data_IF_849410362171
#
_entry.id   IF_849410362171
#
_cell.length_a   1.000
_cell.length_b   1.000
_cell.length_c   1.000
_cell.angle_alpha   90.00
_cell.angle_beta   90.00
_cell.angle_gamma   90.00
#
_symmetry.space_group_name_H-M   'P 1'
#
loop_
_entity.id
_entity.type
_entity.pdbx_description
1 polymer ?
#
# COMPACT_ATOMS: atom_id res chain seq x y z
N UNK A 1 2.76 15.39 20.99
CA UNK A 1 1.51 15.52 19.68
C UNK A 1 1.33 14.27 19.19
N UNK A 2 0.32 13.66 19.19
CA UNK A 2 0.05 12.33 17.90
C UNK A 2 -0.76 12.48 16.97
N UNK A 3 -0.34 13.35 15.92
CA UNK A 3 -1.15 13.41 14.68
C UNK A 3 -0.20 13.16 13.86
N UNK A 4 -0.17 11.84 13.10
CA UNK A 4 0.12 11.30 12.22
C UNK A 4 -0.16 9.95 11.44
N UNK A 5 -0.54 9.27 12.00
CA UNK A 5 -1.24 8.60 10.94
C UNK A 5 -2.34 8.31 9.72
N UNK A 6 -2.98 9.64 9.99
CA UNK A 6 -3.89 10.04 8.57
C UNK A 6 -2.88 10.48 7.35
N UNK A 7 -2.06 10.95 7.97
CA UNK A 7 -1.04 11.13 6.80
C UNK A 7 -0.23 10.52 6.26
N UNK A 8 0.36 9.54 7.16
CA UNK A 8 0.96 8.53 6.33
C UNK A 8 0.52 7.62 5.45
N UNK A 9 -0.79 7.05 5.82
CA UNK A 9 -1.83 6.24 4.53
C UNK A 9 -2.32 6.86 4.00
N UNK A 10 -2.52 8.42 3.40
CA UNK A 10 -2.74 9.19 1.97
C UNK A 10 -1.53 9.27 1.81
N UNK A 11 -0.07 9.49 1.82
CA UNK A 11 1.00 9.10 1.31
C UNK A 11 1.29 8.02 0.84
N UNK A 12 0.80 6.50 1.37
CA UNK A 12 1.21 5.55 0.50
C UNK A 12 -0.31 5.11 -0.30
N UNK A 13 -0.92 5.78 -0.14
CA UNK A 13 -2.33 5.94 -1.48
C UNK A 13 -1.94 6.58 -2.34
N UNK A 14 -1.21 7.97 -2.35
CA UNK A 14 -0.82 8.49 -3.66
C UNK A 14 0.34 8.28 -3.94
N UNK A 15 1.07 7.12 -3.14
CA UNK A 15 2.19 6.91 -4.15
C UNK A 15 1.25 5.31 -4.65
N UNK A 16 0.33 4.74 -3.79
CA UNK A 16 -0.03 3.10 -5.08
C UNK A 16 -0.46 3.84 -6.30
N UNK A 17 -0.86 5.16 -6.51
CA UNK A 17 -1.97 5.58 -7.43
C UNK A 17 -1.01 5.90 -8.92
N UNK A 18 0.07 6.33 -7.94
CA UNK A 18 1.37 6.83 -9.13
C UNK A 18 1.97 5.50 -9.68
N UNK A 19 2.03 4.53 -9.18
CA UNK A 19 2.54 3.31 -9.55
C UNK A 19 1.59 2.47 -10.28
N UNK A 20 0.69 2.68 -10.36
CA UNK A 20 -1.11 2.14 -10.98
C UNK A 20 -0.99 2.82 -12.20
N UNK A 21 -0.70 4.49 -12.37
CA UNK A 21 -0.50 5.02 -13.48
C UNK A 21 0.49 5.13 -14.48
N UNK A 22 2.00 4.65 -13.69
CA UNK A 22 2.90 3.92 -14.56
C UNK A 22 2.51 2.19 -15.39
N UNK A 23 2.04 1.61 -14.23
CA UNK A 23 1.66 0.31 -14.60
C UNK A 23 0.79 0.54 -16.15
N UNK A 24 -0.37 1.43 -15.95
CA UNK A 24 -1.35 1.75 -16.76
C UNK A 24 -0.09 1.69 -18.58
N UNK A 25 0.67 2.72 -18.38
CA UNK A 25 1.47 2.95 -19.35
C UNK A 25 2.58 2.56 -19.52
N UNK A 26 2.91 1.36 -18.77
CA UNK A 26 3.78 0.19 -19.46
C UNK A 26 2.83 -0.78 -20.49
N UNK A 27 1.78 -1.22 -19.41
CA UNK A 27 0.58 -1.93 -20.41
C UNK A 27 0.46 -1.53 -21.73
N UNK A 28 -0.12 0.29 -21.85
CA UNK A 28 -0.59 0.39 -22.87
C UNK A 28 1.18 0.53 -23.84
N UNK A 29 2.06 0.43 -23.72
CA UNK A 29 3.37 0.17 -24.62
C UNK A 29 4.15 -0.96 -24.86
N UNK A 30 3.05 -2.16 -24.30
CA UNK A 30 3.27 -3.63 -24.68
C UNK A 30 4.48 -4.03 -23.28
N UNK A 31 4.72 -3.39 -22.57
CA UNK A 31 5.62 -3.41 -21.39
C UNK A 31 4.99 -4.55 -20.22
N UNK A 32 4.38 -5.25 -20.47
CA UNK A 32 3.72 -6.30 -19.73
C UNK A 32 5.12 -6.70 -18.51
N UNK A 33 6.01 -6.78 -18.53
CA UNK A 33 7.13 -7.06 -17.24
C UNK A 33 7.20 -5.64 -16.17
N UNK A 34 7.37 -4.84 -16.82
CA UNK A 34 7.45 -3.53 -16.04
C UNK A 34 5.97 -3.38 -16.07
N UNK A 35 5.03 -3.00 -16.27
CA UNK A 35 4.05 -2.95 -16.06
C UNK A 35 3.30 -3.92 -14.37
N UNK A 36 3.46 -5.25 -14.85
CA UNK A 36 3.64 -6.17 -13.27
C UNK A 36 4.60 -5.71 -12.44
N UNK A 37 5.87 -5.42 -12.69
CA UNK A 37 6.41 -4.93 -11.49
C UNK A 37 5.81 -3.78 -10.70
N UNK A 38 5.56 -2.95 -11.60
CA UNK A 38 4.69 -1.70 -10.97
C UNK A 38 3.15 -1.97 -10.17
N UNK A 39 2.29 -2.94 -10.60
CA UNK A 39 1.39 -3.26 -10.24
C UNK A 39 1.75 -3.81 -8.48
N UNK A 40 2.72 -4.49 -9.00
CA UNK A 40 3.24 -5.39 -7.52
C UNK A 40 3.84 -4.31 -6.48
N UNK A 41 4.55 -3.26 -6.90
CA UNK A 41 5.04 -2.07 -6.00
C UNK A 41 3.89 -1.22 -5.38
N UNK A 42 2.49 -1.02 -6.52
CA UNK A 42 1.28 0.07 -5.48
C UNK A 42 0.44 -1.01 -4.92
N UNK A 43 0.89 -2.49 -5.09
CA UNK A 43 -0.07 -3.37 -4.46
C UNK A 43 0.43 -3.41 -2.82
N UNK A 44 1.93 -3.34 -2.85
CA UNK A 44 2.90 -3.00 -1.69
C UNK A 44 2.23 -2.09 -0.90
N UNK A 45 1.81 -0.62 -1.39
CA UNK A 45 1.73 0.64 -0.90
C UNK A 45 0.49 0.71 -0.24
N UNK A 46 -0.70 0.05 -0.78
CA UNK A 46 -1.84 -0.27 -0.43
C UNK A 46 -1.86 -1.16 1.03
N UNK A 47 -1.29 -2.13 0.67
CA UNK A 47 -1.04 -3.12 1.90
C UNK A 47 -0.59 -1.79 3.40
N UNK A 48 0.57 -1.30 3.33
CA UNK A 48 1.37 -0.55 4.33
C UNK A 48 0.02 0.61 4.84
N UNK A 49 -0.65 1.49 3.47
CA UNK A 49 -1.94 1.95 4.09
C UNK A 49 -2.71 1.57 5.21
N UNK A 50 -2.97 -0.10 4.45
CA UNK A 50 -4.35 -0.54 4.97
C UNK A 50 -3.60 -0.97 6.53
N UNK A 51 -2.21 -0.84 6.68
CA UNK A 51 -1.79 -1.65 8.19
C UNK A 51 -0.84 -0.05 8.94
N UNK A 52 -1.33 1.44 7.93
CA UNK A 52 -1.28 2.72 9.14
C UNK A 52 -2.22 2.63 10.50
N UNK A 53 -2.38 2.22 11.47
CA UNK A 53 -3.30 1.96 12.15
C UNK A 53 -3.34 1.72 13.69
N UNK A 54 -3.89 1.83 14.66
CA UNK A 54 -3.59 1.28 16.05
C UNK A 54 -3.43 -0.56 15.72
N UNK A 55 -2.76 -0.84 16.02
CA UNK A 55 -2.64 -2.59 15.72
C UNK A 55 -3.43 -3.27 17.19
N UNK A 56 -3.96 -3.63 16.91
CA UNK A 56 -5.01 -4.28 17.74
C UNK A 56 -4.52 -5.15 18.10
N UNK A 57 -3.79 -5.84 18.96
CA UNK A 57 -2.84 -6.86 19.34
C UNK A 57 -4.29 -8.06 20.27
N UNK A 58 -5.12 -8.35 19.02
CA UNK A 58 -5.69 -9.74 20.39
C UNK A 58 -4.73 -10.37 21.32
N UNK A 59 -4.38 -9.82 22.03
CA UNK A 59 -3.95 -10.97 23.14
C UNK A 59 -5.00 -12.19 23.17
N UNK A 60 -4.37 -13.45 22.93
CA UNK A 60 -4.93 -14.62 22.91
C UNK A 60 -4.81 -15.00 24.90
N UNK A 61 -5.92 -14.69 25.38
CA UNK A 61 -6.06 -15.06 26.76
C UNK A 61 -5.82 -16.65 26.89
N UNK A 62 -5.13 -16.38 27.41
CA UNK A 62 -4.78 -18.08 28.28
C UNK A 62 -5.84 -18.74 29.24
N UNK A 63 -6.02 -19.69 28.55
CA UNK A 63 -6.81 -20.19 29.52
C UNK A 63 -5.92 -21.03 30.74
N UNK A 64 -5.99 -20.43 31.50
CA UNK A 64 -6.39 -21.21 32.79
C UNK A 64 -7.53 -21.56 33.73
#
# INVERSE_FOLDING_TARGET
MVQSAPNQKQEHLAKADVFFQQAQSAAEAGDVSSSGSFILKALEQERRAGTVGPQVMQLIKPRS
#
